data_IF_540168147502
#
_entry.id   IF_540168147502
#
_cell.length_a   1.000
_cell.length_b   1.000
_cell.length_c   1.000
_cell.angle_alpha   90.00
_cell.angle_beta   90.00
_cell.angle_gamma   90.00
#
_symmetry.space_group_name_H-M   'P 1'
#
loop_
_entity.id
_entity.type
_entity.pdbx_description
1 polymer ?
#
# COMPACT_ATOMS: atom_id res chain seq x y z
N UNK A 1 27.07 22.67 3.43
CA UNK A 1 27.41 22.35 2.75
C UNK A 1 26.56 20.86 2.10
N UNK A 2 26.44 21.17 1.41
CA UNK A 2 25.62 20.19 0.37
C UNK A 2 26.46 18.75 -0.60
N UNK A 3 26.19 17.62 -0.55
CA UNK A 3 27.57 17.54 -1.02
C UNK A 3 27.17 16.65 -2.72
N UNK A 4 27.69 17.54 -3.55
CA UNK A 4 26.80 17.39 -4.86
C UNK A 4 28.15 16.64 -5.57
N UNK A 5 27.42 15.64 -6.40
CA UNK A 5 28.90 15.51 -7.67
C UNK A 5 28.82 16.20 -8.95
N UNK A 6 28.24 17.30 -9.10
CA UNK A 6 27.97 18.39 -10.20
C UNK A 6 27.32 19.49 -9.79
N UNK A 7 27.23 21.10 -11.10
CA UNK A 7 26.71 21.64 -10.56
C UNK A 7 25.04 21.44 -11.24
N UNK A 8 24.92 20.44 -12.15
CA UNK A 8 23.46 20.23 -12.35
C UNK A 8 22.89 18.81 -11.60
N UNK A 9 23.57 18.55 -10.78
CA UNK A 9 23.24 16.80 -9.88
C UNK A 9 22.39 16.99 -8.64
N UNK A 10 21.13 16.06 -8.76
CA UNK A 10 20.55 16.04 -7.59
C UNK A 10 21.38 15.43 -6.52
N UNK A 11 21.20 16.27 -5.59
CA UNK A 11 22.01 15.79 -4.15
C UNK A 11 21.27 14.64 -3.60
N UNK A 12 22.43 13.64 -2.88
CA UNK A 12 21.29 12.50 -2.10
C UNK A 12 20.37 12.98 -1.30
N UNK A 13 20.62 14.27 -0.71
CA UNK A 13 18.84 14.14 0.11
C UNK A 13 18.01 14.73 -1.03
N UNK A 14 17.97 15.40 -1.87
CA UNK A 14 16.82 15.51 -3.11
C UNK A 14 16.68 13.86 -3.39
N UNK A 15 17.08 13.23 -4.27
CA UNK A 15 17.06 11.89 -4.29
C UNK A 15 16.35 11.14 -3.40
N UNK A 16 16.66 10.99 -1.83
CA UNK A 16 15.83 10.49 -1.05
C UNK A 16 14.39 11.20 -0.45
N UNK A 17 14.39 12.32 -1.08
CA UNK A 17 13.10 13.09 -0.80
C UNK A 17 12.08 12.50 -2.02
N UNK A 18 12.83 12.78 -3.40
CA UNK A 18 12.04 12.71 -4.95
C UNK A 18 11.60 10.61 -4.02
N UNK A 19 12.63 9.73 -3.50
CA UNK A 19 11.82 8.36 -3.19
C UNK A 19 11.19 7.78 -2.42
N UNK A 20 11.28 8.95 -1.25
CA UNK A 20 9.95 8.88 -0.05
C UNK A 20 8.61 9.60 -0.54
N UNK A 21 8.95 10.47 -1.18
CA UNK A 21 7.67 11.04 -2.05
C UNK A 21 7.05 9.96 -2.70
N UNK A 22 7.46 9.42 -3.88
CA UNK A 22 7.39 8.34 -4.34
C UNK A 22 6.27 7.30 -3.68
N UNK A 23 7.01 7.06 -2.98
CA UNK A 23 6.67 5.92 -1.64
C UNK A 23 5.58 6.45 -1.34
N UNK A 24 5.40 7.34 -0.51
CA UNK A 24 4.01 7.80 0.62
C UNK A 24 2.85 8.51 -0.53
N UNK A 25 3.16 8.61 -1.94
CA UNK A 25 2.05 9.11 -3.03
C UNK A 25 1.68 7.70 -3.40
N UNK A 26 2.09 6.11 -3.52
CA UNK A 26 1.49 5.65 -4.24
C UNK A 26 0.87 4.32 -2.67
N UNK A 27 1.77 4.02 -0.92
CA UNK A 27 1.52 3.31 -0.29
C UNK A 27 2.18 4.17 1.02
N UNK A 28 0.68 4.36 2.05
CA UNK A 28 1.33 4.70 3.46
C UNK A 28 0.84 3.38 4.18
N UNK A 29 1.93 3.59 5.25
CA UNK A 29 1.78 2.66 6.23
C UNK A 29 1.49 2.96 7.83
N UNK A 30 1.18 4.45 8.10
CA UNK A 30 1.43 5.02 9.33
C UNK A 30 -0.14 4.38 10.47
N UNK A 31 0.38 4.49 11.51
CA UNK A 31 -0.84 4.06 12.55
C UNK A 31 -1.59 5.49 12.24
N UNK A 32 -2.79 4.98 12.91
CA UNK A 32 -3.88 6.20 12.65
C UNK A 32 -3.58 7.63 14.01
N UNK A 33 -2.58 6.55 15.24
CA UNK A 33 -2.64 7.43 16.68
C UNK A 33 -1.28 6.91 17.08
N UNK A 34 -0.69 7.48 18.36
CA UNK A 34 0.62 6.59 18.88
C UNK A 34 -0.07 5.59 19.48
N UNK A 35 0.98 4.41 19.51
CA UNK A 35 0.07 2.89 20.24
C UNK A 35 -0.83 2.50 19.45
N UNK A 36 -1.25 2.99 18.15
CA UNK A 36 -2.12 1.97 17.40
C UNK A 36 -1.54 0.84 16.52
N UNK A 37 -2.25 0.08 15.60
CA UNK A 37 -1.79 -0.26 14.72
C UNK A 37 -1.77 0.00 13.21
N UNK A 38 -0.46 -0.10 12.79
CA UNK A 38 0.06 0.57 11.38
C UNK A 38 -1.32 0.40 10.36
N UNK A 39 -2.00 1.16 9.52
CA UNK A 39 -2.86 1.14 8.37
C UNK A 39 -2.23 1.18 7.29
N UNK A 40 -2.32 0.45 6.27
CA UNK A 40 -2.26 0.73 4.67
C UNK A 40 -3.13 1.18 3.68
N UNK A 41 -2.81 2.49 3.52
CA UNK A 41 -3.76 2.76 2.63
C UNK A 41 -2.51 3.36 1.23
N UNK A 42 -3.45 2.94 0.35
CA UNK A 42 -3.07 2.92 -1.15
C UNK A 42 -3.38 4.07 -2.09
N UNK A 43 -2.36 4.53 -2.93
CA UNK A 43 -2.57 5.36 -3.82
C UNK A 43 -3.00 6.85 -3.38
N UNK A 44 -2.76 7.13 -1.81
CA UNK A 44 -3.51 8.24 -1.29
C UNK A 44 -3.14 10.00 -1.74
N UNK A 45 -2.56 9.35 -2.57
CA UNK A 45 -1.96 11.09 -3.32
C UNK A 45 -1.40 10.84 -4.28
N UNK A 46 -1.70 9.77 -5.30
CA UNK A 46 -1.30 9.03 -6.78
C UNK A 46 -1.70 10.13 -7.35
N UNK A 47 -1.45 10.74 -8.60
CA UNK A 47 -2.47 11.25 -9.79
C UNK A 47 -3.11 9.89 -10.36
N UNK A 48 -5.00 10.02 -10.28
CA UNK A 48 -5.24 9.12 -10.59
C UNK A 48 -5.07 8.57 -12.73
N UNK A 49 -4.71 9.15 -13.30
CA UNK A 49 -4.53 9.81 -14.57
C UNK A 49 -3.34 9.01 -15.00
N UNK A 50 -2.28 8.79 -13.93
CA UNK A 50 -1.14 7.91 -14.10
C UNK A 50 -1.26 6.19 -14.05
N UNK A 51 -0.74 5.77 -14.45
CA UNK A 51 -0.86 4.35 -14.36
C UNK A 51 0.20 3.50 -13.65
N UNK A 52 0.96 3.37 -12.72
CA UNK A 52 1.54 2.49 -11.68
C UNK A 52 1.39 0.74 -11.26
N UNK A 53 2.66 0.51 -11.34
CA UNK A 53 2.47 -0.98 -11.00
C UNK A 53 3.33 -0.64 -10.30
N UNK A 54 3.38 -1.66 -9.04
CA UNK A 54 4.43 -1.13 -7.82
C UNK A 54 4.69 -2.87 -6.80
N UNK A 55 5.35 -2.97 -6.05
CA UNK A 55 5.42 -3.99 -4.62
C UNK A 55 6.72 -2.70 -4.14
N UNK A 56 5.93 -2.64 -2.62
CA UNK A 56 6.67 -2.50 -1.56
C UNK A 56 6.29 -2.66 -0.24
N UNK A 57 7.35 -2.58 0.58
CA UNK A 57 7.29 -2.84 2.19
C UNK A 57 6.63 -1.85 2.48
N UNK A 58 4.89 -2.10 3.26
CA UNK A 58 4.69 -1.70 4.63
C UNK A 58 5.05 -2.04 6.10
N UNK A 59 4.81 -1.08 6.89
CA UNK A 59 5.01 -1.19 8.49
C UNK A 59 4.33 -2.70 8.45
N UNK A 60 4.84 -3.81 9.79
CA UNK A 60 4.28 -4.79 9.76
C UNK A 60 4.47 -6.10 9.41
N UNK A 61 5.84 -5.47 8.40
CA UNK A 61 6.63 -6.77 7.59
C UNK A 61 5.73 -7.26 6.60
N UNK A 62 5.21 -6.12 5.75
CA UNK A 62 3.91 -6.46 5.15
C UNK A 62 4.55 -6.48 3.29
N UNK A 63 4.57 -6.83 2.48
CA UNK A 63 4.69 -6.81 1.00
C UNK A 63 3.29 -6.57 0.20
N UNK A 64 3.49 -5.82 -0.25
CA UNK A 64 2.00 -4.71 -0.89
C UNK A 64 2.51 -4.50 -2.64
N UNK A 65 1.80 -5.24 -2.76
CA UNK A 65 1.52 -5.18 -5.05
C UNK A 65 0.06 -4.90 -4.63
N UNK A 66 0.20 -3.27 -6.57
CA UNK A 66 -1.05 -3.45 -6.70
C UNK A 66 -0.65 -2.63 -7.68
N UNK A 67 -1.89 -2.37 -8.79
CA UNK A 67 -1.68 -1.85 -9.45
C UNK A 67 -2.73 -0.95 -9.84
N UNK A 68 -2.72 0.49 -10.62
CA UNK A 68 -3.43 1.64 -11.00
C UNK A 68 -3.48 1.41 -12.48
N UNK A 69 -4.51 1.43 -13.74
CA UNK A 69 -4.96 1.43 -14.74
C UNK A 69 -5.81 2.12 -15.26
N UNK A 70 -5.76 3.70 -15.86
CA UNK A 70 -7.14 4.06 -16.04
C UNK A 70 -7.47 5.32 -15.05
N UNK A 71 -6.95 4.97 -13.88
CA UNK A 71 -7.57 5.78 -13.00
C UNK A 71 -8.46 4.73 -11.93
N UNK A 72 -8.59 3.11 -12.42
CA UNK A 72 -8.86 2.35 -11.58
C UNK A 72 -7.81 1.75 -11.25
N UNK A 73 -8.12 1.27 -9.60
CA UNK A 73 -6.96 0.20 -8.73
C UNK A 73 -7.63 -1.17 -9.27
N UNK A 74 -6.80 -1.87 -9.80
CA UNK A 74 -6.98 -3.00 -10.69
C UNK A 74 -7.59 -4.70 -9.47
N UNK A 75 -6.47 -4.48 -8.11
CA UNK A 75 -6.16 -5.38 -7.68
C UNK A 75 -5.32 -4.82 -6.28
N UNK A 76 -5.24 -4.94 -5.33
CA UNK A 76 -4.42 -5.08 -4.19
C UNK A 76 -3.87 -6.59 -3.61
N UNK A 77 -2.43 -7.06 -3.50
CA UNK A 77 -1.95 -8.02 -2.82
C UNK A 77 -1.53 -7.28 -2.09
N UNK A 78 -1.23 -8.77 -0.40
CA UNK A 78 -0.56 -8.36 0.54
C UNK A 78 0.00 -9.24 0.86
N UNK A 79 1.16 -9.53 0.95
CA UNK A 79 1.92 -11.13 1.77
C UNK A 79 2.32 -10.40 3.26
N UNK A 80 2.09 -11.35 3.98
CA UNK A 80 2.74 -11.42 5.64
C UNK A 80 3.37 -12.34 5.48
N UNK A 81 4.77 -11.30 6.04
CA UNK A 81 6.39 -12.17 6.24
C UNK A 81 5.95 -12.45 7.71
N UNK A 82 5.77 -11.85 8.83
CA UNK A 82 5.65 -12.04 10.24
C UNK A 82 4.02 -12.70 10.18
N UNK A 83 2.92 -12.34 9.99
CA UNK A 83 1.76 -12.40 10.58
C UNK A 83 0.84 -11.78 11.50
N UNK A 84 1.58 -10.59 11.12
CA UNK A 84 0.65 -9.50 12.22
C UNK A 84 -0.63 -9.51 11.95
N UNK A 85 -1.11 -8.29 12.26
CA UNK A 85 -2.43 -7.81 11.79
C UNK A 85 -2.75 -7.28 10.32
N UNK A 86 -3.20 -7.64 9.72
CA UNK A 86 -3.44 -6.61 8.24
C UNK A 86 -4.78 -6.00 8.82
N UNK A 87 -4.30 -4.69 8.30
CA UNK A 87 -4.93 -3.45 8.35
C UNK A 87 -4.99 -2.74 7.06
N UNK A 88 -6.08 -2.70 6.46
CA UNK A 88 -6.16 -1.69 5.12
C UNK A 88 -7.38 -1.18 4.70
N UNK A 89 -7.11 0.32 4.76
CA UNK A 89 -8.23 1.28 4.47
C UNK A 89 -8.21 0.92 3.14
N UNK A 90 -9.54 0.44 2.71
CA UNK A 90 -10.63 0.36 1.36
C UNK A 90 -9.94 1.38 0.43
N UNK A 91 -8.87 1.30 -0.83
CA UNK A 91 -9.10 2.37 -1.33
C UNK A 91 -9.89 2.66 -2.55
N UNK A 92 -11.33 1.61 -2.49
CA UNK A 92 -12.78 2.05 -3.67
C UNK A 92 -13.78 2.71 -3.33
N UNK A 93 -13.09 3.70 -2.39
CA UNK A 93 -14.59 5.01 -2.11
C UNK A 93 -15.91 4.26 -1.90
N UNK A 94 -16.16 2.98 -0.51
CA UNK A 94 -17.12 2.94 -0.64
C UNK A 94 -17.66 1.70 -1.69
N UNK A 95 -16.95 1.19 -2.45
CA UNK A 95 -16.68 0.09 -3.43
C UNK A 95 -16.97 -1.20 -2.78
N UNK A 96 -17.63 -2.50 -3.33
CA UNK A 96 -17.63 -3.88 -2.26
C UNK A 96 -16.36 -4.36 -3.08
N UNK A 97 -15.34 -4.76 -2.00
CA UNK A 97 -14.40 -5.51 -1.88
C UNK A 97 -14.54 -7.03 -1.66
N UNK A 98 -14.11 -7.41 -2.69
CA UNK A 98 -14.05 -8.95 -1.98
C UNK A 98 -12.48 -9.62 -1.71
N UNK A 99 -13.00 -10.26 -0.02
CA UNK A 99 -10.91 -10.47 0.61
C UNK A 99 -11.01 -12.03 0.02
N UNK A 100 -9.90 -12.53 -0.80
CA UNK A 100 -9.43 -13.87 -0.52
C UNK A 100 -8.18 -14.18 -0.06
N UNK A 101 -8.15 -14.67 0.95
CA UNK A 101 -7.01 -15.82 2.04
C UNK A 101 -6.43 -16.74 1.25
N UNK A 102 -5.53 -16.82 0.65
CA UNK A 102 -4.71 -18.14 0.20
C UNK A 102 -5.31 -18.64 -0.76
N UNK A 103 -5.98 -17.97 -1.45
CA UNK A 103 -7.02 -18.49 -2.45
C UNK A 103 -8.57 -18.72 -1.85
N UNK A 104 -8.84 -18.61 -1.32
CA UNK A 104 -10.18 -18.72 -0.72
C UNK A 104 -10.95 -17.47 -0.42
N UNK A 105 -11.78 -17.46 -0.87
CA UNK A 105 -13.00 -16.08 -0.34
C UNK A 105 -12.91 -15.86 1.19
N UNK A 106 -12.68 -15.13 1.66
CA UNK A 106 -12.87 -15.24 3.29
C UNK A 106 -14.27 -14.39 3.36
N UNK A 107 -14.25 -12.78 3.04
CA UNK A 107 -15.16 -11.61 3.16
C UNK A 107 -15.28 -11.13 2.00
N UNK A 108 -16.70 -10.58 2.18
CA UNK A 108 -16.87 -9.18 0.79
C UNK A 108 -17.81 -8.38 1.86
N UNK A 109 -16.94 -6.91 2.00
CA UNK A 109 -17.67 -5.90 2.40
C UNK A 109 -17.26 -4.37 1.80
N UNK A 110 -18.07 -3.26 2.03
CA UNK A 110 -17.92 -2.36 1.87
C UNK A 110 -17.45 -1.81 3.23
N UNK A 111 -16.67 -1.85 4.30
CA UNK A 111 -16.16 -1.25 5.16
C UNK A 111 -15.06 -0.09 4.70
N UNK A 112 -15.19 0.60 5.50
CA UNK A 112 -13.98 1.46 5.23
C UNK A 112 -12.40 1.54 5.87
N UNK A 113 -12.79 0.33 6.47
CA UNK A 113 -11.27 -0.41 6.85
C UNK A 113 -11.25 -1.54 7.65
N UNK A 114 -10.93 -2.25 7.02
CA UNK A 114 -10.68 -3.86 6.95
C UNK A 114 -9.42 -4.70 7.36
N UNK A 115 -9.94 -5.47 8.46
CA UNK A 115 -8.89 -5.84 10.15
C UNK A 115 -8.77 -7.26 9.29
N UNK A 116 -7.51 -8.07 8.93
CA UNK A 116 -7.87 -9.15 8.71
C UNK A 116 -6.67 -9.95 9.79
N UNK A 117 -6.59 -10.78 10.82
CA UNK A 117 -5.57 -11.53 11.02
C UNK A 117 -5.06 -12.34 9.95
N UNK A 118 -3.14 -12.16 10.13
CA UNK A 118 -2.56 -13.68 9.43
C UNK A 118 -1.15 -14.33 9.94
N UNK A 119 -0.90 -15.19 9.09
CA UNK A 119 0.00 -15.99 9.41
C UNK A 119 1.33 -15.67 8.67
N UNK A 120 2.07 -16.08 9.25
CA UNK A 120 3.96 -15.46 8.22
C UNK A 120 2.96 -16.78 7.05
N UNK A 121 3.24 -15.99 6.04
CA UNK A 121 3.73 -16.15 5.05
C UNK A 121 2.39 -16.34 3.81
N UNK A 122 1.09 -15.92 4.69
CA UNK A 122 -0.31 -16.12 3.99
C UNK A 122 -0.52 -14.83 3.05
N UNK A 123 -1.08 -14.56 2.02
CA UNK A 123 -1.54 -14.05 0.91
C UNK A 123 -2.44 -13.50 1.16
N UNK A 124 -2.79 -11.66 0.94
CA UNK A 124 -4.14 -11.81 0.84
C UNK A 124 -4.38 -11.32 -0.55
N UNK A 125 -5.75 -11.11 -1.07
CA UNK A 125 -6.01 -10.83 -2.49
C UNK A 125 -7.26 -9.88 -1.97
N UNK A 126 -7.34 -8.40 -2.85
CA UNK A 126 -8.33 -7.73 -2.63
C UNK A 126 -8.62 -7.23 -4.36
N UNK A 127 -10.32 -7.15 -4.49
CA UNK A 127 -10.70 -6.95 -5.71
C UNK A 127 -12.35 -6.26 -5.89
N UNK A 128 -12.07 -4.86 -6.14
CA UNK A 128 -13.95 -4.69 -6.78
C UNK A 128 -14.08 -5.13 -7.47
N UNK A 129 -15.70 -5.72 -6.89
CA UNK A 129 -16.26 -6.26 -8.37
C UNK A 129 -16.92 -5.87 -8.75
#
# INVERSE_FOLDING_TARGET
MDLREGFQTTGVQRLGRAADALHNALCQSIPASPGKNPVIHLFPAWPKEWDAHFSLLARGNFIVTSSIDQGKIEFIEIKSNSGSECNLRNPWENGKVTIYKNKRKILETTDRLISIPTKPQDVLYFVNK
#
